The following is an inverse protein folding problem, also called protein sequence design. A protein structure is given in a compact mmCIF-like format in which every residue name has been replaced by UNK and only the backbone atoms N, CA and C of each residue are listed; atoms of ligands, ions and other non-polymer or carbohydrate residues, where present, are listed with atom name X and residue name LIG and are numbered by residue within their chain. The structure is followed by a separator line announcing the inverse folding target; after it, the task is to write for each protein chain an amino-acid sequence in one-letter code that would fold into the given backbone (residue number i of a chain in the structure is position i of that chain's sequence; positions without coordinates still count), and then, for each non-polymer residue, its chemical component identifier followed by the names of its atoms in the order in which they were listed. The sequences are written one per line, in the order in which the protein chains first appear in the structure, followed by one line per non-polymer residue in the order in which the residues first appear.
data_IF_554201245763
#
_entry.id   IF_554201245763
#
_cell.length_a   1.000
_cell.length_b   1.000
_cell.length_c   1.000
_cell.angle_alpha   90.00
_cell.angle_beta   90.00
_cell.angle_gamma   90.00
#
_symmetry.space_group_name_H-M   'P 1'
#
loop_
_entity.id
_entity.type
_entity.pdbx_description
1 polymer ?
#
# COMPACT_ATOMS: atom_id res chain seq x y z
N UNK A 1 -16.70 -4.50 -13.08
CA UNK A 1 -17.86 -3.91 -12.06
C UNK A 1 -17.82 -2.59 -12.21
N UNK A 2 -18.64 -1.88 -12.28
CA UNK A 2 -19.07 -0.59 -12.11
C UNK A 2 -18.21 0.55 -10.96
N UNK A 3 -16.89 1.10 -11.10
CA UNK A 3 -17.01 2.11 -10.24
C UNK A 3 -17.71 2.42 -9.23
N UNK A 4 -19.17 2.64 -9.54
CA UNK A 4 -20.52 2.94 -9.34
C UNK A 4 -20.81 2.12 -7.96
N UNK A 5 -21.02 1.06 -8.05
CA UNK A 5 -20.95 -0.05 -7.43
C UNK A 5 -19.82 -0.01 -5.93
N UNK A 6 -18.70 0.25 -6.24
CA UNK A 6 -17.80 0.22 -5.34
C UNK A 6 -17.57 1.25 -4.28
N UNK A 7 -18.32 2.55 -5.04
CA UNK A 7 -17.98 3.52 -4.11
C UNK A 7 -19.36 3.67 -3.24
N UNK A 8 -20.41 2.66 -3.75
CA UNK A 8 -21.55 2.72 -2.97
C UNK A 8 -21.04 1.60 -1.89
N UNK A 9 -20.50 0.76 -2.04
CA UNK A 9 -19.94 -0.60 -0.76
C UNK A 9 -19.07 0.25 -0.08
N UNK A 10 -17.96 0.57 -0.19
CA UNK A 10 -17.29 1.85 0.88
C UNK A 10 -18.21 2.41 1.54
N UNK A 11 -19.44 2.95 1.25
CA UNK A 11 -20.24 3.54 2.24
C UNK A 11 -20.65 3.14 3.60
N UNK A 12 -20.55 1.50 3.64
CA UNK A 12 -20.66 0.65 4.85
C UNK A 12 -18.84 -0.31 5.03
N UNK A 13 -18.43 -0.12 4.34
CA UNK A 13 -16.94 -0.42 4.76
C UNK A 13 -16.42 0.21 6.49
N UNK A 14 -16.27 -0.59 6.92
CA UNK A 14 -15.45 0.07 8.29
C UNK A 14 -14.22 -0.51 8.25
N UNK A 15 -12.98 0.73 9.09
CA UNK A 15 -11.92 0.53 9.46
C UNK A 15 -11.11 -0.80 9.64
N UNK A 16 -11.55 -1.63 10.64
CA UNK A 16 -11.38 -2.62 10.62
C UNK A 16 -11.06 -3.97 9.16
N UNK A 17 -11.91 -3.60 8.27
CA UNK A 17 -12.03 -4.17 7.14
C UNK A 17 -10.82 -4.01 6.06
N UNK A 18 -10.41 -2.31 6.19
CA UNK A 18 -9.08 -1.91 5.21
C UNK A 18 -8.06 -2.07 5.49
N UNK A 19 -7.80 -1.77 7.32
CA UNK A 19 -6.31 -1.44 8.03
C UNK A 19 -5.48 -2.90 7.94
N UNK A 20 -4.35 -2.14 7.96
CA UNK A 20 -3.51 -2.96 8.06
C UNK A 20 -3.39 -3.72 9.36
N UNK A 21 -3.32 -4.65 10.10
CA UNK A 21 -3.66 -5.29 11.07
C UNK A 21 -2.26 -4.90 12.06
N UNK A 22 -2.41 -5.27 13.12
CA UNK A 22 -1.10 -5.42 13.79
C UNK A 22 -0.35 -6.20 14.05
N UNK A 23 -0.39 -7.10 13.63
CA UNK A 23 0.31 -8.37 13.74
C UNK A 23 1.09 -8.11 12.32
N UNK A 24 0.87 -6.76 11.55
CA UNK A 24 1.29 -6.93 9.94
C UNK A 24 2.06 -5.11 9.83
N UNK A 25 1.40 -4.51 11.11
CA UNK A 25 2.10 -3.00 11.20
C UNK A 25 3.83 -3.42 11.45
N UNK A 26 4.56 -2.27 10.34
CA UNK A 26 5.97 -2.03 10.93
C UNK A 26 5.24 -0.67 11.54
N UNK A 27 5.88 -0.83 12.66
CA UNK A 27 6.32 0.30 13.96
C UNK A 27 7.72 0.08 14.82
N UNK A 28 7.91 1.73 15.39
CA UNK A 28 9.22 1.67 15.82
C UNK A 28 9.08 1.87 17.04
N UNK A 29 10.25 2.05 18.00
CA UNK A 29 10.24 2.31 19.56
C UNK A 29 10.62 3.75 19.31
N UNK A 30 10.41 4.46 20.34
CA UNK A 30 10.43 5.86 20.59
C UNK A 30 12.16 6.05 20.63
N UNK A 31 12.82 5.12 21.10
CA UNK A 31 14.45 5.14 21.58
C UNK A 31 15.04 5.03 19.97
N UNK A 32 14.24 4.30 19.26
CA UNK A 32 14.70 4.54 17.69
C UNK A 32 15.55 5.44 17.25
N UNK A 33 17.00 5.10 16.67
CA UNK A 33 17.55 6.47 16.31
C UNK A 33 16.84 7.37 14.67
N UNK A 34 17.06 8.33 14.74
CA UNK A 34 16.75 9.06 13.42
C UNK A 34 17.39 8.18 11.90
N UNK A 35 18.57 8.12 12.13
CA UNK A 35 19.58 6.85 11.44
C UNK A 35 18.60 5.44 10.65
N UNK A 36 18.62 4.63 12.37
CA UNK A 36 17.57 3.72 12.07
C UNK A 36 16.42 3.68 11.57
N UNK A 37 15.74 4.68 11.58
CA UNK A 37 14.36 4.94 11.05
C UNK A 37 14.40 5.29 9.63
N UNK A 38 15.30 5.59 9.14
CA UNK A 38 15.26 6.01 7.90
C UNK A 38 15.87 4.89 7.02
N UNK A 39 16.56 4.33 8.03
CA UNK A 39 17.43 2.91 7.14
C UNK A 39 16.36 1.74 7.07
N UNK A 40 15.36 1.83 7.78
CA UNK A 40 13.61 0.64 7.75
C UNK A 40 13.10 1.80 6.84
N UNK A 41 12.76 3.27 6.59
CA UNK A 41 11.88 3.65 5.69
C UNK A 41 12.32 3.40 4.59
N UNK A 42 13.78 3.00 4.06
CA UNK A 42 14.16 3.03 2.48
C UNK A 42 13.98 1.55 2.20
N UNK A 43 14.35 0.85 3.41
CA UNK A 43 14.26 -0.77 2.96
C UNK A 43 12.65 -1.16 3.02
N UNK A 44 11.88 -0.85 3.54
CA UNK A 44 10.28 -0.82 3.11
C UNK A 44 9.60 -0.07 2.59
N UNK A 45 9.97 1.18 1.90
CA UNK A 45 9.45 2.07 0.64
C UNK A 45 8.40 2.97 1.71
N UNK A 46 8.33 2.70 2.93
CA UNK A 46 7.27 3.27 3.74
C UNK A 46 7.48 4.73 4.17
N UNK A 47 6.83 6.05 3.79
CA UNK A 47 7.10 7.40 4.09
C UNK A 47 6.62 7.66 5.08
N UNK A 48 5.99 7.08 6.27
CA UNK A 48 5.18 7.04 7.21
C UNK A 48 5.29 5.85 8.37
N UNK A 49 5.88 5.81 9.22
CA UNK A 49 6.10 4.62 10.28
C UNK A 49 5.49 5.01 11.46
N UNK A 50 4.19 4.81 12.46
CA UNK A 50 3.85 4.56 13.38
C UNK A 50 5.17 4.28 14.62
N UNK A 51 5.05 5.36 15.73
CA UNK A 51 6.19 5.56 16.89
C UNK A 51 5.64 4.96 18.30
N UNK A 52 5.96 3.69 18.82
CA UNK A 52 5.12 3.44 20.66
C UNK A 52 6.17 3.47 21.31
N UNK A 53 5.78 3.60 22.33
CA UNK A 53 6.62 3.48 23.67
C UNK A 53 6.47 2.36 24.40
N UNK A 54 7.64 1.66 24.71
CA UNK A 54 7.50 0.21 25.30
C UNK A 54 6.37 -1.04 24.96
N UNK A 55 5.22 -0.41 24.01
CA UNK A 55 4.50 -0.96 23.84
C UNK A 55 3.70 -0.75 22.57
N UNK A 56 3.47 -1.61 21.42
CA UNK A 56 2.69 -1.31 20.71
C UNK A 56 1.16 -0.78 20.59
N UNK A 57 0.78 -0.85 22.00
CA UNK A 57 -0.51 -0.43 21.92
C UNK A 57 -0.12 1.10 22.75
N UNK A 58 0.81 1.57 22.73
CA UNK A 58 1.14 3.08 23.09
C UNK A 58 1.74 3.67 22.39
N UNK A 59 1.28 4.25 21.00
CA UNK A 59 1.24 4.93 19.63
C UNK A 59 1.71 6.52 20.44
N UNK A 60 2.91 6.89 19.94
CA UNK A 60 2.92 8.32 20.39
C UNK A 60 3.35 9.09 19.74
N UNK A 61 3.57 8.96 18.36
CA UNK A 61 3.36 9.65 17.21
C UNK A 61 3.56 8.75 15.78
N UNK A 62 3.55 9.67 14.66
CA UNK A 62 4.39 8.84 13.79
C UNK A 62 5.21 9.72 13.04
N UNK A 63 6.04 8.96 12.74
CA UNK A 63 7.94 9.42 12.06
C UNK A 63 6.96 9.63 10.14
N UNK A 64 7.38 10.22 9.83
CA UNK A 64 7.44 10.80 8.71
C UNK A 64 8.88 10.98 7.75
N UNK A 65 9.10 10.50 6.77
CA UNK A 65 10.82 10.71 5.85
C UNK A 65 10.94 11.79 5.92
N UNK A 66 9.71 12.84 5.60
CA UNK A 66 10.78 14.61 4.83
C UNK A 66 11.00 14.86 6.20
N UNK A 67 10.62 14.81 7.37
CA UNK A 67 10.64 15.70 8.76
C UNK A 67 12.10 14.96 9.19
N UNK A 68 12.45 13.88 8.57
CA UNK A 68 13.41 12.70 9.53
C UNK A 68 14.79 13.71 8.58
N UNK A 69 14.45 13.78 6.99
CA UNK A 69 15.56 14.16 6.39
C UNK A 69 15.54 15.74 6.40
N UNK A 70 14.83 16.59 6.37
CA UNK A 70 14.80 18.18 6.89
C UNK A 70 16.06 17.80 8.21
N UNK A 71 15.47 17.08 9.52
CA UNK A 71 16.83 16.93 10.90
C UNK A 71 18.03 17.02 10.25
N UNK A 72 18.35 15.81 9.41
CA UNK A 72 19.60 15.87 9.15
C UNK A 72 20.31 16.39 8.60
N UNK A 73 19.22 17.48 7.31
CA UNK A 73 20.16 18.69 6.51
C UNK A 73 20.06 19.90 7.44
N UNK A 74 19.37 19.92 8.28
CA UNK A 74 19.75 21.06 9.05
C UNK A 74 20.46 21.15 10.12
N UNK A 75 21.21 19.80 10.13
CA UNK A 75 22.45 19.60 10.96
C UNK A 75 22.33 19.12 12.40
N UNK A 76 20.93 18.38 12.77
CA UNK A 76 20.93 17.37 13.46
C UNK A 76 21.28 15.75 13.44
N UNK A 77 21.63 15.86 14.28
CA UNK A 77 22.47 14.52 15.07
C UNK A 77 21.62 13.14 14.67
N UNK A 78 22.24 12.09 13.24
CA UNK A 78 21.29 11.60 13.02
C UNK A 78 21.12 10.30 14.31
N UNK A 79 22.12 10.53 15.26
CA UNK A 79 21.71 9.43 16.29
C UNK A 79 20.97 10.05 17.58
N UNK A 80 20.01 10.85 17.30
CA UNK A 80 19.30 11.35 18.41
C UNK A 80 17.85 10.47 18.09
N UNK A 81 16.83 10.25 19.08
CA UNK A 81 16.41 9.71 19.03
C UNK A 81 14.38 9.97 18.79
N UNK A 82 14.02 9.06 17.53
CA UNK A 82 12.77 9.76 17.47
C UNK A 82 11.67 10.53 18.41
N UNK A 83 12.14 10.17 20.13
CA UNK A 83 10.97 10.54 20.92
C UNK A 83 10.35 12.09 21.13
N UNK A 84 11.37 12.66 20.09
CA UNK A 84 10.99 14.15 19.59
C UNK A 84 11.06 14.67 18.55
N UNK A 85 10.70 13.71 17.53
CA UNK A 85 10.37 14.10 16.10
C UNK A 85 9.86 13.77 15.56
N UNK A 86 8.69 12.87 16.05
CA UNK A 86 7.35 12.56 15.62
C UNK A 86 6.34 13.94 15.85
N UNK A 87 4.87 13.40 14.71
CA UNK A 87 3.97 14.24 14.61
C UNK A 87 2.79 13.01 15.52
N UNK A 88 1.94 14.31 16.16
CA UNK A 88 0.66 13.78 16.88
C UNK A 88 -0.29 12.70 15.92
N UNK A 89 -0.31 11.53 16.24
CA UNK A 89 -1.43 10.73 15.13
C UNK A 89 -2.48 10.76 15.38
N UNK A 90 -3.67 11.01 14.77
CA UNK A 90 -5.19 11.09 14.88
C UNK A 90 -5.44 9.47 15.00
N UNK A 91 -6.09 9.27 16.20
CA UNK A 91 -6.93 7.93 16.17
C UNK A 91 -8.26 7.98 16.05
N UNK A 92 -8.79 6.35 15.45
CA UNK A 92 -10.00 5.92 14.99
C UNK A 92 -10.46 4.75 15.51
N UNK A 93 -11.48 5.07 15.79
CA UNK A 93 -12.34 3.69 16.43
C UNK A 93 -12.05 2.59 15.00
N UNK A 94 -12.13 1.02 15.38
CA UNK A 94 -12.13 0.29 14.33
C UNK A 94 -13.32 -0.26 13.57
N UNK A 95 -14.24 0.81 14.26
CA UNK A 95 -15.94 0.59 13.82
C UNK A 95 -16.14 1.73 13.23
N UNK A 96 -15.39 2.73 12.95
CA UNK A 96 -15.69 3.72 12.03
C UNK A 96 -16.50 3.88 10.34
N UNK A 97 -17.48 4.02 10.03
CA UNK A 97 -17.19 4.68 8.67
C UNK A 97 -15.82 4.72 7.69
N UNK A 98 -15.34 3.96 6.91
CA UNK A 98 -14.50 4.47 6.32
C UNK A 98 -14.56 6.56 5.80
N UNK A 99 -15.82 6.21 5.02
CA UNK A 99 -15.82 7.40 4.43
C UNK A 99 -15.92 8.17 5.02
N UNK A 100 -16.71 8.03 6.23
CA UNK A 100 -16.51 9.54 7.35
C UNK A 100 -15.35 10.06 7.93
N UNK A 101 -13.99 9.04 7.78
CA UNK A 101 -12.81 9.43 8.11
C UNK A 101 -11.94 10.01 7.08
N UNK A 102 -12.17 9.79 5.84
CA UNK A 102 -11.65 10.42 4.75
C UNK A 102 -11.86 12.30 4.59
N UNK A 103 -13.21 12.27 4.86
CA UNK A 103 -13.45 14.05 5.00
C UNK A 103 -12.98 14.60 6.09
N UNK A 104 -12.84 13.86 7.19
CA UNK A 104 -12.39 14.90 8.38
C UNK A 104 -11.10 14.83 8.55
N UNK A 105 -10.22 13.64 8.14
CA UNK A 105 -8.76 13.41 8.29
C UNK A 105 -7.81 14.32 7.15
N UNK A 106 -6.96 15.07 7.79
CA UNK A 106 -6.17 15.83 7.13
C UNK A 106 -4.60 15.19 7.14
N UNK A 107 -4.49 14.37 7.60
CA UNK A 107 -3.30 13.36 7.69
C UNK A 107 -2.93 12.14 6.83
N UNK A 108 -2.48 11.62 6.33
CA UNK A 108 -2.68 10.52 5.44
C UNK A 108 -2.23 8.83 6.32
N UNK A 109 -1.95 8.89 7.18
CA UNK A 109 -2.46 7.81 8.45
C UNK A 109 -2.86 7.94 9.48
N UNK A 110 -3.82 7.05 9.77
CA UNK A 110 -4.43 7.11 11.33
C UNK A 110 -4.38 5.77 11.88
N UNK A 111 -4.06 5.58 13.51
CA UNK A 111 -4.11 4.60 13.83
C UNK A 111 -5.50 4.30 14.52
N UNK A 112 -5.51 2.71 14.18
CA UNK A 112 -7.12 2.21 14.81
C UNK A 112 -6.65 1.65 16.02
N UNK A 113 -7.95 1.74 16.71
CA UNK A 113 -8.23 1.46 18.01
C UNK A 113 -9.19 0.77 17.99
N UNK A 114 -8.63 -0.56 18.82
CA UNK A 114 -9.65 -1.45 19.64
C UNK A 114 -10.78 -0.93 20.40
N UNK A 115 -11.81 -1.27 20.72
CA UNK A 115 -12.84 -1.64 21.94
C UNK A 115 -11.83 -1.51 23.63
N UNK A 116 -10.99 -1.90 23.04
CA UNK A 116 -9.52 -1.72 24.91
C UNK A 116 -9.55 -0.85 25.37
N UNK A 117 -8.89 0.12 23.87
CA UNK A 117 -7.91 1.32 23.28
C UNK A 117 -6.68 0.74 23.06
N UNK A 118 -6.70 -0.58 22.99
CA UNK A 118 -5.31 -0.60 22.17
C UNK A 118 -4.88 -0.53 20.72
N UNK A 119 -3.87 -0.68 20.20
CA UNK A 119 -3.33 -0.22 18.53
C UNK A 119 -4.51 -1.78 18.18
N UNK A 120 -5.61 -1.83 17.02
CA UNK A 120 -5.93 -2.62 16.32
C UNK A 120 -5.17 -2.65 14.79
N UNK A 121 -4.39 -1.43 14.19
CA UNK A 121 -4.38 -1.30 13.01
C UNK A 121 -3.51 0.07 12.59
N UNK A 122 -3.36 0.65 11.44
CA UNK A 122 -3.65 1.83 10.81
C UNK A 122 -4.01 1.55 9.64
N UNK A 123 -4.53 2.65 8.76
CA UNK A 123 -4.93 3.03 7.65
C UNK A 123 -4.14 4.00 6.95
N UNK A 124 -3.77 3.97 5.81
CA UNK A 124 -3.13 4.75 5.14
C UNK A 124 -4.18 5.59 4.19
N UNK A 125 -4.07 6.67 3.49
CA UNK A 125 -5.27 6.94 2.38
C UNK A 125 -4.86 6.40 1.11
N UNK A 126 -3.59 5.64 0.86
CA UNK A 126 -3.50 4.52 -0.67
C UNK A 126 -4.15 3.93 -0.15
N UNK A 127 -4.50 2.84 1.32
CA UNK A 127 -5.42 1.61 1.74
C UNK A 127 -6.75 2.13 0.83
N UNK A 128 -7.22 3.21 1.54
CA UNK A 128 -8.80 3.43 1.23
C UNK A 128 -8.39 4.11 -0.53
N UNK A 129 -7.86 4.32 -1.44
CA UNK A 129 -7.61 4.47 -2.65
C UNK A 129 -7.69 3.26 -3.13
N UNK A 130 -6.97 2.15 -3.12
CA UNK A 130 -6.87 0.79 -3.37
C UNK A 130 -8.36 0.18 -3.22
N UNK A 131 -8.51 0.41 -1.77
CA UNK A 131 -10.10 -0.42 -1.74
C UNK A 131 -11.39 0.20 -2.62
N UNK A 132 -10.90 1.71 -2.73
CA UNK A 132 -12.01 2.45 -3.73
C UNK A 132 -11.91 2.38 -5.42
N UNK A 133 -10.77 2.07 -5.46
CA UNK A 133 -10.26 1.76 -7.25
C UNK A 133 -10.17 -0.19 -7.26
N UNK A 134 -10.19 -0.92 -6.50
CA UNK A 134 -9.57 -2.44 -6.67
C UNK A 134 -8.09 -1.65 -7.08
N UNK A 135 -7.48 -3.29 -7.04
CA UNK A 135 -6.33 -3.14 -7.93
C UNK A 135 -6.39 -2.46 -8.96
N UNK A 136 -5.82 -1.19 -9.28
CA UNK A 136 -5.12 -0.57 -10.62
C UNK A 136 -4.63 -2.06 -11.44
N UNK A 137 -5.37 -2.25 -11.82
CA UNK A 137 -4.68 -3.43 -12.96
C UNK A 137 -4.00 -2.22 -14.00
N UNK A 138 -2.86 -2.07 -13.62
CA UNK A 138 -1.88 -1.30 -15.11
C UNK A 138 -1.81 -2.49 -15.86
N UNK A 139 -2.14 -1.66 -16.82
CA UNK A 139 -2.20 -2.37 -18.09
C UNK A 139 -0.82 -2.68 -18.54
N UNK A 140 0.20 -2.81 -18.03
CA UNK A 140 1.74 -2.85 -18.00
C UNK A 140 2.03 -3.79 -16.95
N UNK A 141 1.25 -4.13 -15.80
CA UNK A 141 1.67 -5.24 -14.74
C UNK A 141 2.02 -6.23 -15.15
N UNK A 142 3.37 -6.60 -14.71
CA UNK A 142 3.68 -7.72 -14.98
C UNK A 142 3.31 -8.66 -14.14
N UNK A 143 2.56 -9.11 -13.52
CA UNK A 143 1.91 -9.66 -12.21
C UNK A 143 0.33 -10.01 -13.09
N UNK A 144 -0.12 -9.56 -13.90
CA UNK A 144 -1.02 -10.43 -14.73
C UNK A 144 -1.20 -11.83 -14.94
N UNK A 145 -2.32 -12.09 -14.41
CA UNK A 145 -2.21 -13.79 -13.95
C UNK A 145 -1.92 -14.99 -14.65
N UNK A 146 -1.37 -14.63 -15.96
CA UNK A 146 -1.37 -15.17 -17.43
C UNK A 146 0.19 -14.90 -17.82
N UNK A 147 0.68 -14.13 -17.09
CA UNK A 147 1.87 -13.72 -17.61
C UNK A 147 2.84 -13.21 -16.55
N UNK A 148 4.05 -14.39 -16.68
CA UNK A 148 5.22 -14.31 -15.65
C UNK A 148 6.61 -14.25 -16.45
N UNK A 149 7.20 -12.65 -15.99
CA UNK A 149 8.45 -12.79 -16.43
C UNK A 149 9.43 -13.55 -15.72
N UNK A 150 10.03 -14.08 -16.67
CA UNK A 150 11.23 -14.80 -16.26
C UNK A 150 12.91 -14.09 -16.75
N UNK A 151 13.36 -13.77 -17.53
CA UNK A 151 14.28 -12.89 -17.66
C UNK A 151 14.32 -12.41 -19.28
N UNK A 152 15.00 -10.95 -19.04
CA UNK A 152 15.44 -10.24 -20.06
C UNK A 152 14.17 -10.49 -21.12
N UNK A 153 13.88 -10.84 -21.72
CA UNK A 153 13.21 -11.09 -22.92
C UNK A 153 12.46 -12.22 -22.99
N UNK A 154 12.27 -13.14 -21.64
CA UNK A 154 11.42 -14.21 -21.71
C UNK A 154 10.36 -14.32 -20.82
N UNK A 155 9.44 -15.19 -21.13
CA UNK A 155 7.97 -14.54 -20.10
C UNK A 155 7.04 -16.10 -20.02
N UNK A 156 6.97 -16.42 -19.32
CA UNK A 156 6.04 -17.51 -18.94
C UNK A 156 4.41 -17.03 -19.12
N UNK A 157 4.18 -17.96 -20.09
CA UNK A 157 2.65 -17.11 -20.86
C UNK A 157 1.53 -18.55 -20.62
N UNK A 158 0.71 -18.02 -19.49
CA UNK A 158 -0.73 -19.16 -19.35
C UNK A 158 -1.42 -19.24 -20.77
N UNK A 159 -1.86 -20.24 -21.66
CA UNK A 159 -2.13 -20.59 -22.89
C UNK A 159 -3.45 -19.32 -23.24
N UNK A 160 -4.53 -18.86 -22.14
CA UNK A 160 -5.26 -17.97 -22.15
C UNK A 160 -5.09 -16.53 -21.99
N UNK A 161 -3.80 -16.02 -21.92
CA UNK A 161 -3.55 -14.81 -22.12
C UNK A 161 -4.16 -14.01 -23.44
N UNK A 162 -5.16 -13.17 -24.10
CA UNK A 162 -5.26 -12.54 -24.86
C UNK A 162 -3.77 -12.00 -25.85
N UNK A 163 -4.34 -12.54 -27.15
CA UNK A 163 -3.68 -12.35 -28.29
C UNK A 163 -3.55 -10.22 -28.51
N UNK A 164 -4.90 -9.33 -27.93
CA UNK A 164 -4.98 -8.66 -28.31
C UNK A 164 -3.90 -8.08 -27.24
N UNK A 165 -3.56 -8.06 -26.05
CA UNK A 165 -2.74 -7.84 -24.76
C UNK A 165 -1.41 -8.24 -25.06
N UNK A 166 -0.78 -9.00 -25.72
CA UNK A 166 0.36 -9.77 -26.64
C UNK A 166 1.05 -8.77 -26.98
N UNK A 167 -0.21 -8.41 -28.32
CA UNK A 167 -0.03 -7.22 -29.36
C UNK A 167 0.56 -5.79 -28.81
N UNK A 168 -0.81 -5.35 -27.68
CA UNK A 168 -0.12 -4.31 -26.93
C UNK A 168 1.42 -3.93 -26.26
N UNK A 169 1.75 -5.64 -25.88
CA UNK A 169 2.75 -5.69 -25.31
C UNK A 169 4.23 -5.53 -26.50
N UNK A 170 3.77 -5.54 -28.01
CA UNK A 170 4.56 -5.32 -28.84
C UNK A 170 5.13 -6.56 -29.08
N UNK A 171 4.15 -7.84 -29.20
CA UNK A 171 4.94 -9.00 -29.51
C UNK A 171 4.58 -9.32 -30.66
N UNK A 172 5.59 -10.17 -32.08
CA UNK A 172 5.14 -10.32 -33.19
C UNK A 172 3.98 -11.23 -33.34
N UNK A 173 2.61 -11.44 -32.85
CA UNK A 173 1.66 -12.16 -33.04
C UNK A 173 0.98 -11.44 -34.37
N UNK A 174 0.01 -12.43 -34.73
CA UNK A 174 -0.57 -11.27 -36.18
C UNK A 174 -1.31 -11.23 -35.92
N UNK A 175 -2.60 -10.18 -36.64
CA UNK A 175 -3.92 -10.16 -36.05
C UNK A 175 -4.82 -10.79 -36.97
N UNK A 176 -5.57 -11.33 -36.79
CA UNK A 176 -6.55 -12.63 -36.48
C UNK A 176 -7.72 -12.37 -36.15
N UNK A 177 -9.17 -12.80 -36.48
CA UNK A 177 -10.33 -12.86 -36.02
C UNK A 177 -10.48 -14.66 -36.04
N UNK A 178 -9.31 -14.98 -35.95
CA UNK A 178 -9.81 -16.42 -36.39
C UNK A 178 -9.59 -17.20 -34.36
N UNK A 179 -8.75 -16.13 -33.58
CA UNK A 179 -8.46 -16.84 -32.15
C UNK A 179 -8.04 -15.54 -31.31
N UNK A 180 -8.71 -15.80 -29.84
CA UNK A 180 -8.33 -14.87 -28.90
C UNK A 180 -7.90 -14.89 -28.25
N UNK A 181 -6.85 -16.04 -28.14
CA UNK A 181 -5.59 -16.50 -27.14
C UNK A 181 -4.49 -16.75 -27.47
N UNK A 182 -3.64 -16.85 -26.65
CA UNK A 182 -1.86 -17.46 -27.10
C UNK A 182 -2.38 -18.89 -27.27
N UNK A 183 -3.09 -19.82 -26.54
CA UNK A 183 -3.02 -21.58 -27.03
C UNK A 183 -4.02 -21.53 -28.65
N UNK A 184 -5.02 -20.38 -28.97
CA UNK A 184 -5.35 -20.72 -29.79
C UNK A 184 -4.33 -20.53 -31.39
N UNK A 185 -3.74 -18.81 -30.88
CA UNK A 185 -2.81 -18.79 -31.68
C UNK A 185 -1.63 -20.09 -32.29
N UNK A 186 -1.12 -20.63 -31.00
CA UNK A 186 -0.02 -22.00 -31.19
C UNK A 186 -0.80 -22.83 -31.53
N UNK A 187 -1.99 -23.34 -31.45
CA UNK A 187 -2.34 -24.32 -32.04
C UNK A 187 -2.56 -24.32 -33.93
N UNK A 188 -2.57 -23.15 -34.46
CA UNK A 188 -2.66 -22.87 -35.45
C UNK A 188 -1.69 -22.73 -36.58
N UNK A 189 -0.34 -22.85 -35.56
CA UNK A 189 0.86 -22.79 -36.48
C UNK A 189 1.20 -24.48 -36.95
#
# INVERSE_FOLDING_TARGET
KSMIHEVIDLGDTIAREVMVPRVDMTALEDDTTVREALDVMRNTGYSRIPVYHEDVDRIVGVAHIKDLIGLIMDGTDASETLANHVRTPDFVPDTIPLLSEMQSSHDQMVIVVDEYGGTAGVITIEDIVEEVVGEIEDEFDPDNKYLTKLSGREWLVDGRFSIDDAADLGWPVPDSDEYETIAGFVLDI
#
